data_IF_301845376783
#
_entry.id   IF_301845376783
#
_cell.length_a   1.000
_cell.length_b   1.000
_cell.length_c   1.000
_cell.angle_alpha   90.00
_cell.angle_beta   90.00
_cell.angle_gamma   90.00
#
_symmetry.space_group_name_H-M   'P 1'
#
loop_
_entity.id
_entity.type
_entity.pdbx_description
1 polymer ?
#
# COMPACT_ATOMS: atom_id res chain seq x y z
N UNK A 1 36.70 -25.96 16.67
CA UNK A 1 36.76 -24.67 16.64
C UNK A 1 35.52 -24.15 17.70
N UNK A 2 35.83 -23.03 18.68
CA UNK A 2 34.79 -23.18 19.39
C UNK A 2 34.50 -21.36 19.34
N UNK A 3 33.18 -21.27 18.85
CA UNK A 3 32.47 -19.66 18.19
C UNK A 3 33.26 -18.87 19.37
N UNK A 4 33.24 -17.97 18.57
CA UNK A 4 34.39 -16.75 19.42
C UNK A 4 32.76 -15.99 19.77
N UNK A 5 32.78 -15.73 21.56
CA UNK A 5 31.70 -15.17 22.00
C UNK A 5 31.92 -13.74 21.47
N UNK A 6 30.37 -13.53 20.92
CA UNK A 6 30.43 -11.77 21.11
C UNK A 6 30.02 -11.02 22.17
N UNK A 7 30.84 -9.71 21.59
CA UNK A 7 30.99 -8.60 22.78
C UNK A 7 29.56 -8.56 23.22
N UNK A 8 28.49 -9.27 22.63
CA UNK A 8 27.14 -8.78 23.25
C UNK A 8 26.97 -9.91 24.02
N UNK A 9 27.60 -11.25 24.27
CA UNK A 9 27.36 -12.36 24.80
C UNK A 9 27.67 -11.73 26.31
N UNK A 10 28.32 -10.66 26.78
CA UNK A 10 28.93 -10.67 27.74
C UNK A 10 27.91 -9.76 28.52
N UNK A 11 26.87 -8.92 27.76
CA UNK A 11 25.81 -8.12 29.07
C UNK A 11 24.73 -9.23 29.71
N UNK A 12 24.59 -8.72 30.65
CA UNK A 12 23.71 -9.05 31.54
C UNK A 12 21.71 -9.05 30.62
N UNK A 13 21.30 -10.06 30.57
CA UNK A 13 19.85 -9.79 29.52
C UNK A 13 19.27 -8.73 30.30
N UNK A 14 18.91 -8.30 31.54
CA UNK A 14 18.46 -7.03 32.18
C UNK A 14 18.81 -6.13 31.39
N UNK A 15 20.39 -5.87 30.81
CA UNK A 15 20.54 -4.47 30.37
C UNK A 15 20.16 -4.55 28.45
N UNK A 16 20.14 -5.40 28.30
CA UNK A 16 19.28 -5.82 27.01
C UNK A 16 18.16 -5.69 26.75
N UNK A 17 17.51 -6.32 27.72
CA UNK A 17 15.79 -5.77 28.00
C UNK A 17 15.59 -4.29 28.05
N UNK A 18 16.76 -3.41 28.83
CA UNK A 18 16.68 -2.61 28.90
C UNK A 18 17.06 -1.16 27.62
N UNK A 19 17.60 -1.85 27.11
CA UNK A 19 18.44 -1.00 25.56
C UNK A 19 17.19 -1.34 24.71
N UNK A 20 16.70 -2.56 24.52
CA UNK A 20 14.81 -3.33 23.86
C UNK A 20 14.45 -1.89 24.37
N UNK A 21 13.97 -1.89 24.99
CA UNK A 21 13.25 -0.69 25.69
C UNK A 21 12.82 0.64 24.87
N UNK A 22 14.51 1.04 24.96
CA UNK A 22 14.89 2.22 24.39
C UNK A 22 14.01 2.34 22.82
N UNK A 23 13.85 1.37 22.02
CA UNK A 23 14.29 1.48 20.20
C UNK A 23 12.53 1.73 21.00
N UNK A 24 11.87 2.42 19.97
CA UNK A 24 10.69 3.16 20.10
C UNK A 24 9.98 1.84 19.31
N UNK A 25 8.72 1.34 19.44
CA UNK A 25 7.79 0.02 19.44
C UNK A 25 7.68 0.46 17.38
N UNK A 26 7.59 1.58 17.13
CA UNK A 26 7.37 1.82 15.49
C UNK A 26 8.49 1.59 15.07
N UNK A 27 10.10 1.28 15.32
CA UNK A 27 11.15 1.21 14.53
C UNK A 27 10.98 -0.21 14.68
N UNK A 28 10.34 -1.08 13.22
CA UNK A 28 10.29 -2.46 12.98
C UNK A 28 11.88 -2.54 12.78
N UNK A 29 12.68 -2.06 11.99
CA UNK A 29 13.44 -2.25 11.36
C UNK A 29 14.85 -2.54 12.27
N UNK A 30 14.81 -1.70 13.52
CA UNK A 30 16.19 -2.05 14.84
C UNK A 30 15.50 -2.95 15.46
N UNK A 31 14.00 -3.35 15.61
CA UNK A 31 13.61 -4.02 16.27
C UNK A 31 14.12 -5.99 15.66
N UNK A 32 14.07 -5.81 14.16
CA UNK A 32 14.44 -6.89 13.93
C UNK A 32 16.31 -7.19 13.89
N UNK A 33 16.77 -6.24 13.60
CA UNK A 33 18.63 -6.22 13.48
C UNK A 33 18.28 -6.39 14.92
N UNK A 34 17.99 -6.32 15.86
CA UNK A 34 18.46 -6.39 17.53
C UNK A 34 17.97 -7.81 17.47
N UNK A 35 16.51 -8.16 17.07
CA UNK A 35 16.68 -9.93 17.29
C UNK A 35 17.20 -10.38 17.14
N UNK A 36 17.59 -10.89 15.80
CA UNK A 36 18.51 -11.25 14.78
C UNK A 36 20.08 -11.73 15.62
N UNK A 37 20.46 -10.03 16.17
CA UNK A 37 21.35 -10.09 16.87
C UNK A 37 22.19 -11.16 18.50
N UNK A 38 20.99 -11.21 18.75
CA UNK A 38 20.57 -12.00 20.21
C UNK A 38 20.34 -13.48 20.02
N UNK A 39 20.43 -14.21 19.09
CA UNK A 39 19.49 -15.62 19.00
C UNK A 39 19.14 -16.55 20.26
N UNK A 40 20.16 -16.13 20.76
CA UNK A 40 20.27 -17.62 21.85
C UNK A 40 19.29 -17.13 23.01
N UNK A 41 18.81 -15.68 23.39
CA UNK A 41 18.62 -14.57 24.35
C UNK A 41 17.36 -14.47 24.10
N UNK A 42 17.11 -14.55 22.78
CA UNK A 42 15.47 -13.92 22.10
C UNK A 42 14.18 -14.05 23.20
N UNK A 43 14.30 -15.30 23.68
CA UNK A 43 12.98 -15.65 24.26
C UNK A 43 12.82 -14.89 25.88
N UNK A 44 14.10 -15.12 26.34
CA UNK A 44 13.75 -13.89 27.79
C UNK A 44 13.79 -12.31 27.24
N UNK A 45 14.17 -11.94 25.83
CA UNK A 45 14.15 -10.58 25.65
C UNK A 45 12.66 -10.44 25.05
N UNK A 46 11.81 -11.07 24.31
CA UNK A 46 10.48 -10.43 23.34
C UNK A 46 9.36 -11.74 24.41
N UNK A 47 9.99 -12.09 25.57
CA UNK A 47 8.68 -13.13 25.87
C UNK A 47 8.36 -14.73 25.91
N UNK A 48 7.28 -15.24 26.46
CA UNK A 48 6.86 -16.50 25.48
C UNK A 48 6.61 -16.04 24.39
N UNK A 49 6.24 -17.27 23.43
CA UNK A 49 5.55 -17.24 22.37
C UNK A 49 4.66 -16.60 21.50
N UNK A 50 3.83 -16.50 22.98
CA UNK A 50 2.04 -15.20 22.35
C UNK A 50 2.89 -13.97 23.01
N UNK A 51 3.46 -13.78 23.63
CA UNK A 51 3.96 -12.16 24.14
C UNK A 51 4.77 -11.55 23.10
N UNK A 52 5.41 -12.57 22.36
CA UNK A 52 6.95 -12.39 21.22
C UNK A 52 5.91 -12.29 19.94
N UNK A 53 4.82 -12.97 20.03
CA UNK A 53 3.56 -12.32 18.36
C UNK A 53 3.04 -11.47 18.70
N UNK A 54 2.72 -11.15 20.27
CA UNK A 54 1.22 -10.56 20.29
C UNK A 54 2.26 -8.52 19.87
N UNK A 55 3.65 -8.68 20.67
CA UNK A 55 4.83 -7.58 20.66
C UNK A 55 5.01 -7.52 18.60
N UNK A 56 5.29 -8.52 17.70
CA UNK A 56 5.54 -8.52 16.45
C UNK A 56 4.54 -7.96 15.91
N UNK A 57 3.52 -8.25 16.19
CA UNK A 57 1.97 -7.59 15.75
C UNK A 57 1.88 -6.19 15.95
N UNK A 58 2.45 -5.99 17.42
CA UNK A 58 1.79 -4.32 17.43
C UNK A 58 2.95 -3.38 16.84
N UNK A 59 4.21 -3.75 16.77
CA UNK A 59 5.02 -2.97 16.13
C UNK A 59 4.85 -2.86 14.51
N UNK A 60 4.16 -4.26 13.76
CA UNK A 60 4.14 -4.08 12.31
C UNK A 60 2.92 -3.24 12.37
N UNK A 61 1.93 -3.10 13.18
CA UNK A 61 0.85 -2.31 13.22
C UNK A 61 1.32 -1.03 13.36
N UNK A 62 2.28 -0.49 14.12
CA UNK A 62 2.84 1.19 14.64
C UNK A 62 3.13 1.31 13.63
N UNK A 63 4.39 0.30 12.58
CA UNK A 63 4.87 0.73 11.36
C UNK A 63 4.03 1.20 10.17
N UNK A 64 3.06 1.17 10.52
CA UNK A 64 1.01 0.93 9.54
C UNK A 64 0.95 -0.19 8.50
N UNK A 65 1.42 -1.05 8.70
CA UNK A 65 1.63 -2.68 8.36
C UNK A 65 0.16 -3.50 8.63
N UNK A 66 -0.29 -3.99 7.60
CA UNK A 66 -1.81 -4.43 7.53
C UNK A 66 -1.67 -5.98 7.32
N UNK A 67 -2.17 -6.45 7.21
CA UNK A 67 -2.34 -8.08 6.36
C UNK A 67 -2.91 -8.09 5.03
N UNK A 68 -2.29 -9.25 4.19
CA UNK A 68 -3.06 -9.16 3.05
C UNK A 68 -4.43 -10.56 2.78
N UNK A 69 -4.84 -9.97 1.72
CA UNK A 69 -6.06 -11.04 1.93
C UNK A 69 -5.95 -12.38 2.07
N UNK A 70 -5.04 -13.10 2.07
CA UNK A 70 -4.69 -14.54 1.82
C UNK A 70 -5.10 -14.69 3.72
N UNK A 71 -4.42 -13.79 4.33
CA UNK A 71 -4.11 -13.69 6.20
C UNK A 71 -5.25 -13.31 6.99
N UNK A 72 -6.25 -12.72 6.06
CA UNK A 72 -7.25 -12.62 6.89
C UNK A 72 -8.32 -13.66 7.20
N UNK A 73 -8.06 -14.16 6.47
CA UNK A 73 -9.16 -15.39 6.46
C UNK A 73 -8.99 -16.58 7.62
N UNK A 74 -7.32 -16.32 8.22
CA UNK A 74 -7.27 -16.95 9.06
C UNK A 74 -6.10 -16.00 10.34
N UNK A 75 -5.99 -15.18 10.87
CA UNK A 75 -5.54 -13.90 11.27
C UNK A 75 -5.45 -14.49 12.79
N UNK A 76 -5.35 -15.47 13.45
CA UNK A 76 -4.65 -15.82 14.07
C UNK A 76 -3.59 -16.80 13.64
N UNK A 77 -3.37 -17.72 12.70
CA UNK A 77 -2.14 -18.45 12.02
C UNK A 77 -1.15 -17.18 11.55
N UNK A 78 -1.64 -16.09 11.66
CA UNK A 78 -0.42 -15.51 10.91
C UNK A 78 0.84 -15.17 11.58
N UNK A 79 1.59 -15.42 11.30
CA UNK A 79 3.05 -14.89 12.66
C UNK A 79 3.54 -13.96 11.65
N UNK A 80 3.26 -12.32 13.13
CA UNK A 80 3.59 -11.29 12.55
C UNK A 80 4.96 -11.19 12.18
N UNK A 81 5.80 -12.03 13.24
CA UNK A 81 7.07 -12.17 13.07
C UNK A 81 7.93 -12.51 11.84
N UNK A 82 7.10 -13.47 11.15
CA UNK A 82 7.41 -13.69 9.78
C UNK A 82 7.23 -12.15 8.99
N UNK A 83 6.34 -11.71 9.10
CA UNK A 83 5.93 -10.37 8.34
C UNK A 83 6.82 -9.46 8.55
N UNK A 84 7.25 -9.25 9.85
CA UNK A 84 8.49 -8.00 10.05
C UNK A 84 9.67 -8.58 9.27
N UNK A 85 10.50 -9.50 9.39
CA UNK A 85 11.33 -10.50 9.17
C UNK A 85 11.20 -10.20 6.78
N UNK A 86 9.86 -10.57 6.70
CA UNK A 86 9.78 -10.60 4.91
C UNK A 86 10.07 -9.06 5.27
N UNK A 87 9.41 -8.05 5.57
CA UNK A 87 9.49 -6.32 5.37
C UNK A 87 11.06 -5.92 5.40
N UNK A 88 11.52 -6.68 6.32
CA UNK A 88 12.81 -5.54 6.82
C UNK A 88 14.28 -6.67 5.76
N UNK A 89 14.02 -7.90 5.59
CA UNK A 89 14.56 -8.84 4.37
C UNK A 89 14.72 -7.91 3.07
N UNK A 90 13.74 -7.51 2.47
CA UNK A 90 13.54 -7.07 1.50
C UNK A 90 13.94 -5.19 1.06
N UNK A 91 13.55 -4.54 2.10
CA UNK A 91 13.69 -2.73 2.59
C UNK A 91 15.15 -2.92 2.39
N UNK A 92 16.48 -3.64 2.62
CA UNK A 92 17.64 -3.24 2.27
C UNK A 92 17.98 -2.99 0.18
N UNK A 93 17.12 -3.97 -0.04
CA UNK A 93 16.49 -4.21 -1.56
C UNK A 93 16.18 -2.84 -2.13
N UNK A 94 15.44 -2.37 -1.90
CA UNK A 94 14.75 -1.62 -2.45
C UNK A 94 14.58 0.17 -2.56
N UNK A 95 15.44 0.40 -3.36
CA UNK A 95 15.45 1.85 -4.27
C UNK A 95 15.00 2.49 -4.51
N UNK A 96 12.94 2.49 -4.39
CA UNK A 96 12.05 2.64 -4.37
C UNK A 96 11.46 3.99 -3.51
N UNK A 97 11.26 4.68 -3.61
CA UNK A 97 11.38 6.25 -2.49
C UNK A 97 9.77 5.74 -1.72
N UNK A 98 8.90 5.07 -2.33
CA UNK A 98 7.13 4.53 -1.77
C UNK A 98 7.40 2.78 -1.75
N UNK A 99 8.76 2.70 -0.67
CA UNK A 99 9.26 1.20 -0.10
C UNK A 99 10.42 1.32 0.32
N UNK A 100 10.75 0.23 1.65
CA UNK A 100 11.96 0.47 2.39
C UNK A 100 11.32 1.37 3.39
N UNK A 101 12.41 1.69 4.34
CA UNK A 101 12.63 2.60 6.01
C UNK A 101 11.70 4.14 5.82
N UNK A 102 12.25 4.79 4.57
CA UNK A 102 11.40 5.87 4.82
C UNK A 102 10.03 5.97 4.45
N UNK A 103 9.28 4.94 3.76
CA UNK A 103 8.07 4.48 4.17
C UNK A 103 7.42 4.00 5.31
N UNK A 104 8.26 3.23 5.69
CA UNK A 104 7.73 2.92 7.51
C UNK A 104 8.35 3.92 8.78
N UNK A 105 9.16 4.77 8.46
CA UNK A 105 9.15 6.23 8.74
C UNK A 105 8.14 6.92 8.77
N UNK A 106 7.39 7.00 7.54
CA UNK A 106 6.41 7.97 7.30
C UNK A 106 4.88 7.48 7.71
N UNK A 107 4.52 5.99 7.43
CA UNK A 107 3.94 5.29 8.06
C UNK A 107 4.13 5.48 9.70
N UNK A 108 5.21 5.09 10.21
CA UNK A 108 5.10 5.22 11.68
C UNK A 108 4.47 6.94 12.42
N UNK A 109 5.22 7.81 11.88
CA UNK A 109 4.89 9.35 12.19
C UNK A 109 3.33 9.11 11.74
N UNK A 110 2.28 8.67 11.01
CA UNK A 110 1.54 9.04 10.51
C UNK A 110 0.68 8.26 11.25
N UNK A 111 1.13 6.69 11.86
CA UNK A 111 -0.13 6.37 13.11
C UNK A 111 0.66 6.79 14.51
N UNK A 112 1.57 7.22 14.56
CA UNK A 112 1.69 8.09 16.01
C UNK A 112 0.93 9.26 15.93
N UNK A 113 0.19 10.34 14.96
CA UNK A 113 -0.42 11.22 15.33
C UNK A 113 -1.74 11.08 14.81
N UNK A 114 -1.86 10.05 14.35
CA UNK A 114 -3.43 9.67 14.15
C UNK A 114 -4.27 8.85 15.05
N UNK A 115 -3.23 8.11 15.76
CA UNK A 115 -3.81 7.26 17.08
C UNK A 115 -3.46 7.98 18.71
N UNK A 116 -4.75 7.88 19.13
CA UNK A 116 -4.54 9.01 20.31
C UNK A 116 -3.42 7.85 21.26
N UNK A 117 -2.92 8.83 22.50
CA UNK A 117 -1.96 8.02 23.34
C UNK A 117 -2.06 6.75 23.79
N UNK A 118 -3.78 6.85 24.38
CA UNK A 118 -4.31 5.74 25.10
C UNK A 118 -4.02 4.79 24.42
N UNK A 119 -4.38 4.37 22.86
CA UNK A 119 -4.36 2.88 21.79
C UNK A 119 -2.63 2.81 21.64
N UNK A 120 -1.88 3.60 22.32
CA UNK A 120 -0.74 2.92 22.07
C UNK A 120 -0.31 1.37 22.65
N UNK A 121 -0.74 1.19 23.73
CA UNK A 121 -0.79 -0.08 24.14
C UNK A 121 -1.59 -1.21 24.03
N UNK A 122 -2.86 -0.86 22.74
CA UNK A 122 -3.88 -1.67 22.51
C UNK A 122 -3.59 -2.80 21.62
N UNK A 123 -4.05 -3.91 22.12
CA UNK A 123 -3.95 -5.19 21.36
C UNK A 123 -4.43 -4.78 19.64
N UNK A 124 -4.21 -5.42 19.23
CA UNK A 124 -5.01 -5.67 17.48
C UNK A 124 -6.39 -5.38 17.50
N UNK A 125 -6.52 -6.29 18.55
CA UNK A 125 -8.20 -6.87 18.15
C UNK A 125 -9.10 -5.64 19.03
N UNK A 126 -8.43 -4.56 19.74
CA UNK A 126 -8.76 -3.43 21.06
C UNK A 126 -8.68 -2.34 19.49
N UNK A 127 -7.52 -2.22 19.19
CA UNK A 127 -7.04 -1.23 18.14
C UNK A 127 -8.15 -1.52 17.15
N UNK A 128 -8.48 -2.48 16.12
CA UNK A 128 -9.62 -2.42 14.98
C UNK A 128 -10.88 -1.68 15.38
N UNK A 129 -11.52 -2.76 16.52
CA UNK A 129 -12.43 -2.96 17.19
C UNK A 129 -12.63 -1.38 17.56
N UNK A 130 -11.19 -0.29 18.09
CA UNK A 130 -11.96 0.96 18.04
C UNK A 130 -12.04 1.98 16.69
N UNK A 131 -11.27 1.18 15.64
CA UNK A 131 -11.56 1.89 14.57
C UNK A 131 -13.05 1.95 14.35
N UNK A 132 -13.09 3.43 13.83
CA UNK A 132 -14.75 3.74 13.78
C UNK A 132 -15.14 3.23 12.01
N UNK A 133 -16.07 2.73 12.14
CA UNK A 133 -16.88 1.98 10.87
C UNK A 133 -17.64 3.14 9.84
N UNK A 134 -17.50 4.51 10.45
CA UNK A 134 -18.06 5.53 10.03
C UNK A 134 -17.45 6.71 10.24
N UNK A 135 -17.87 8.56 10.14
CA UNK A 135 -17.46 9.14 10.31
C UNK A 135 -17.07 9.70 11.65
N UNK A 136 -15.98 9.73 12.69
CA UNK A 136 -15.55 10.52 13.84
C UNK A 136 -15.14 11.63 13.70
N UNK A 137 -15.09 12.11 15.06
CA UNK A 137 -14.34 13.94 15.15
C UNK A 137 -13.10 13.79 14.73
N UNK A 138 -12.24 12.57 14.85
CA UNK A 138 -10.84 12.37 14.53
C UNK A 138 -10.40 12.01 12.93
N UNK A 139 -12.02 12.43 11.54
CA UNK A 139 -11.41 11.95 10.18
C UNK A 139 -11.00 12.97 9.76
N UNK A 140 -11.36 14.14 10.30
CA UNK A 140 -10.93 15.35 9.65
C UNK A 140 -9.64 15.85 9.35
N UNK A 141 -8.74 14.55 9.71
CA UNK A 141 -6.96 14.87 9.56
C UNK A 141 -6.81 13.52 8.86
N UNK A 142 -7.69 12.62 8.01
CA UNK A 142 -7.53 11.46 7.52
C UNK A 142 -6.54 11.44 6.15
N UNK A 143 -4.96 10.64 7.23
CA UNK A 143 -3.99 10.97 5.63
C UNK A 143 -4.30 9.95 4.65
N UNK A 144 -4.54 10.01 3.12
CA UNK A 144 -3.89 8.86 2.26
C UNK A 144 -2.70 8.31 1.84
N UNK A 145 -2.08 7.21 2.23
CA UNK A 145 -0.71 6.66 1.62
C UNK A 145 -0.15 7.17 0.43
N UNK A 146 0.69 7.78 0.43
CA UNK A 146 1.28 8.37 -0.90
C UNK A 146 1.60 7.09 -1.92
N UNK A 147 2.15 5.87 -1.23
CA UNK A 147 2.40 4.39 -1.91
C UNK A 147 1.63 4.47 -3.47
N UNK A 148 -0.40 5.19 -2.86
CA UNK A 148 -0.93 4.85 -4.23
C UNK A 148 -0.53 5.57 -5.24
N UNK A 149 0.26 6.54 -4.81
CA UNK A 149 0.15 7.25 -6.30
C UNK A 149 1.44 6.61 -7.00
N UNK A 150 2.36 5.64 -6.54
CA UNK A 150 3.72 5.37 -7.46
C UNK A 150 3.47 3.96 -7.92
N UNK A 151 1.98 3.16 -8.42
CA UNK A 151 1.97 2.00 -9.39
C UNK A 151 0.87 2.79 -10.04
N UNK A 152 1.10 1.36 -10.75
CA UNK A 152 0.83 1.44 -12.65
C UNK A 152 0.63 -0.12 -12.82
N UNK A 153 -0.48 0.25 -13.92
CA UNK A 153 -0.86 -1.21 -14.11
C UNK A 153 0.12 -1.25 -15.57
N UNK A 154 0.12 -2.60 -16.23
CA UNK A 154 0.38 -2.79 -17.45
C UNK A 154 -0.33 -2.53 -18.50
N UNK A 155 -0.45 -1.78 -19.63
CA UNK A 155 -1.49 -1.10 -20.38
C UNK A 155 -1.89 -2.65 -20.98
N UNK A 156 -1.20 -3.36 -21.24
CA UNK A 156 -1.79 -4.59 -22.31
C UNK A 156 -2.61 -5.49 -21.42
N UNK A 157 -4.10 -5.55 -21.97
CA UNK A 157 -4.78 -6.71 -21.59
C UNK A 157 -4.30 -8.29 -21.85
N UNK A 158 -3.85 -8.90 -21.30
CA UNK A 158 -3.37 -10.12 -21.78
C UNK A 158 -3.26 -11.00 -23.03
N UNK A 159 -2.86 -12.15 -23.82
CA UNK A 159 -3.17 -12.23 -24.69
C UNK A 159 -4.64 -13.77 -24.31
N UNK A 160 -5.56 -13.65 -25.17
CA UNK A 160 -6.73 -14.31 -24.88
C UNK A 160 -7.62 -14.08 -23.70
N UNK A 161 -8.34 -15.41 -23.61
CA UNK A 161 -8.65 -14.87 -21.75
C UNK A 161 -7.92 -15.43 -20.37
N UNK A 162 -6.74 -14.83 -20.62
CA UNK A 162 -5.80 -14.76 -19.92
C UNK A 162 -6.10 -14.01 -18.44
N UNK A 163 -6.70 -14.19 -17.27
CA UNK A 163 -7.14 -13.09 -16.90
C UNK A 163 -5.00 -12.99 -15.77
N UNK A 164 -4.88 -11.98 -16.24
CA UNK A 164 -3.81 -11.34 -15.33
C UNK A 164 -3.73 -11.04 -13.61
N UNK A 165 -3.13 -12.33 -12.99
CA UNK A 165 -3.44 -12.30 -11.30
C UNK A 165 -2.42 -10.41 -10.96
N UNK A 166 -3.67 -9.85 -9.95
CA UNK A 166 -2.95 -8.62 -9.14
C UNK A 166 -1.42 -8.84 -8.81
N UNK A 167 -0.54 -9.77 -8.69
CA UNK A 167 0.73 -10.22 -8.42
C UNK A 167 1.21 -10.28 -9.61
N UNK A 168 0.92 -9.66 -10.75
CA UNK A 168 2.16 -9.98 -12.23
C UNK A 168 1.39 -8.59 -12.97
N UNK A 169 0.47 -7.60 -12.86
CA UNK A 169 -0.01 -6.25 -13.57
C UNK A 169 0.55 -5.31 -12.89
N UNK A 170 0.05 -5.45 -11.02
CA UNK A 170 0.66 -4.21 -10.45
C UNK A 170 2.14 -4.21 -10.36
N UNK A 171 2.65 -2.98 -10.90
CA UNK A 171 4.34 -2.09 -10.82
C UNK A 171 4.49 -1.25 -9.64
N UNK A 172 5.93 -1.01 -9.15
CA UNK A 172 5.50 0.28 -8.65
C UNK A 172 6.72 1.05 -9.55
N UNK A 173 5.76 2.56 -10.22
CA UNK A 173 6.54 3.29 -11.25
C UNK A 173 7.64 4.29 -10.43
N UNK A 174 8.16 4.11 -11.20
CA UNK A 174 9.60 5.42 -10.49
C UNK A 174 9.49 6.86 -11.68
N UNK A 175 8.95 7.84 -10.93
CA UNK A 175 9.01 9.20 -11.61
C UNK A 175 10.64 9.49 -12.46
N UNK A 176 11.64 9.34 -11.38
CA UNK A 176 12.48 10.02 -12.12
C UNK A 176 13.43 8.82 -12.67
N UNK A 177 12.81 7.70 -13.01
CA UNK A 177 13.86 6.79 -13.77
C UNK A 177 13.34 6.69 -15.14
N UNK A 178 13.99 7.02 -16.08
CA UNK A 178 13.95 7.49 -17.78
C UNK A 178 13.27 5.96 -18.43
N UNK A 179 13.71 4.90 -17.76
CA UNK A 179 13.52 3.45 -18.19
C UNK A 179 12.63 2.54 -16.51
N UNK A 180 11.27 2.15 -16.96
CA UNK A 180 10.91 1.40 -15.93
C UNK A 180 11.39 -0.36 -16.27
N UNK A 181 11.40 -1.18 -15.32
CA UNK A 181 11.67 -2.56 -15.18
C UNK A 181 10.73 -3.16 -14.56
N UNK A 182 8.85 -3.07 -15.43
CA UNK A 182 7.95 -3.46 -14.86
C UNK A 182 8.15 -5.15 -14.11
N UNK A 183 8.41 -6.03 -14.72
CA UNK A 183 9.06 -7.17 -14.02
C UNK A 183 9.52 -7.26 -12.30
N UNK A 184 10.69 -6.51 -12.40
CA UNK A 184 11.67 -6.25 -11.12
C UNK A 184 10.59 -5.47 -10.32
N UNK A 185 9.83 -4.51 -10.75
CA UNK A 185 8.87 -3.51 -9.59
C UNK A 185 7.75 -3.77 -9.53
N UNK A 186 7.21 -5.55 -9.94
CA UNK A 186 5.68 -5.98 -9.54
C UNK A 186 6.09 -5.68 -7.59
N UNK A 187 4.52 -5.08 -7.78
CA UNK A 187 4.48 -4.83 -5.98
C UNK A 187 4.28 -5.96 -4.86
N UNK A 188 4.18 -7.09 -5.61
CA UNK A 188 4.63 -8.54 -4.31
C UNK A 188 5.97 -8.31 -4.33
N UNK A 189 6.97 -7.70 -4.82
CA UNK A 189 8.19 -7.75 -4.64
C UNK A 189 8.39 -6.71 -3.47
N UNK A 190 7.84 -5.34 -3.19
CA UNK A 190 8.02 -4.88 -2.25
C UNK A 190 6.77 -4.88 -0.71
N UNK A 191 6.98 -5.95 0.18
CA UNK A 191 6.80 -6.31 0.88
C UNK A 191 5.49 -5.02 1.71
N UNK A 192 6.74 -4.24 2.18
CA UNK A 192 6.62 -2.76 2.88
C UNK A 192 5.64 -1.95 2.36
N UNK A 193 5.72 -1.74 0.95
CA UNK A 193 4.75 -0.90 0.24
C UNK A 193 2.96 -2.09 -0.14
N UNK A 194 3.28 -2.86 -0.39
CA UNK A 194 1.91 -3.64 -0.11
C UNK A 194 1.56 -4.03 1.12
N UNK A 195 1.70 -3.96 2.30
CA UNK A 195 0.98 -4.72 3.42
C UNK A 195 1.14 -2.70 4.16
N UNK A 196 1.47 -1.86 3.48
CA UNK A 196 1.20 -0.59 4.19
C UNK A 196 -0.37 -0.58 4.48
N UNK A 197 -0.74 0.25 5.04
CA UNK A 197 -2.62 1.18 5.46
C UNK A 197 -2.42 1.56 4.33
N UNK A 198 -3.63 1.76 3.82
CA UNK A 198 -4.07 3.04 2.60
C UNK A 198 -4.22 4.04 3.02
N UNK A 199 -4.59 4.26 4.39
CA UNK A 199 -5.20 5.69 5.06
C UNK A 199 -4.34 5.61 6.14
N UNK A 200 -4.51 6.74 6.90
CA UNK A 200 -4.37 6.74 8.67
C UNK A 200 -4.97 7.73 9.22
N UNK A 201 -5.71 7.29 10.33
CA UNK A 201 -6.12 5.90 10.72
C UNK A 201 -6.62 4.91 9.52
N UNK A 202 -5.82 3.70 9.84
CA UNK A 202 -6.65 2.85 9.19
C UNK A 202 -7.98 2.77 9.04
N UNK A 203 -8.22 2.52 8.03
CA UNK A 203 -10.29 2.52 7.67
C UNK A 203 -10.04 0.75 7.35
N UNK A 204 -11.04 0.66 7.89
CA UNK A 204 -11.66 -0.85 7.42
C UNK A 204 -12.68 -1.03 5.70
N UNK A 205 -13.13 -0.14 5.94
CA UNK A 205 -13.53 0.38 4.34
C UNK A 205 -13.42 1.15 3.61
N UNK A 206 -13.21 1.55 2.62
CA UNK A 206 -13.04 2.23 1.37
C UNK A 206 -13.82 2.61 0.06
N UNK A 207 -14.35 3.52 -0.22
CA UNK A 207 -15.01 3.61 -1.33
C UNK A 207 -14.10 4.60 -2.70
N UNK A 208 -13.44 4.11 -2.97
CA UNK A 208 -12.97 4.75 -4.48
C UNK A 208 -13.79 4.92 -5.69
N UNK A 209 -13.82 6.43 -6.05
CA UNK A 209 -14.48 6.92 -7.11
C UNK A 209 -13.92 5.91 -8.55
N UNK A 210 -14.75 5.36 -8.99
CA UNK A 210 -14.33 4.17 -10.22
C UNK A 210 -14.89 4.80 -11.56
N UNK A 211 -14.49 4.24 -12.92
CA UNK A 211 -14.82 4.26 -14.08
C UNK A 211 -16.66 3.77 -14.32
N UNK A 212 -17.14 3.18 -13.27
CA UNK A 212 -18.74 2.19 -13.41
C UNK A 212 -19.84 3.43 -13.46
N UNK A 213 -20.89 3.80 -13.77
CA UNK A 213 -21.67 4.78 -13.81
C UNK A 213 -22.46 4.52 -11.98
N UNK A 214 -22.32 5.30 -11.76
CA UNK A 214 -23.14 5.28 -10.30
C UNK A 214 -22.54 4.59 -9.18
N UNK A 215 -21.35 4.19 -9.20
CA UNK A 215 -21.42 2.95 -8.17
C UNK A 215 -19.62 3.46 -8.26
N UNK A 216 -19.32 3.44 -6.65
CA UNK A 216 -17.68 3.37 -6.05
C UNK A 216 -17.34 2.08 -6.06
N UNK A 217 -15.69 1.90 -6.54
CA UNK A 217 -15.37 0.52 -5.96
C UNK A 217 -15.19 0.22 -4.32
N UNK A 218 -16.08 -0.75 -3.87
CA UNK A 218 -15.63 -0.56 -2.32
C UNK A 218 -14.68 -1.46 -2.40
N UNK A 219 -14.21 -1.33 -1.15
CA UNK A 219 -12.86 -1.75 -0.57
C UNK A 219 -12.78 -2.73 0.83
N UNK A 220 -12.79 -3.47 1.20
CA UNK A 220 -13.17 -4.40 2.59
C UNK A 220 -12.06 -4.92 3.08
N UNK A 221 -11.27 -4.93 4.50
CA UNK A 221 -10.45 -5.51 5.05
C UNK A 221 -10.59 -5.14 6.48
N UNK A 222 -11.18 -6.63 7.65
CA UNK A 222 -11.35 -6.00 8.66
C UNK A 222 -10.67 -5.62 9.44
N UNK A 223 -9.36 -6.08 9.37
CA UNK A 223 -7.96 -5.47 10.16
C UNK A 223 -7.17 -4.12 9.24
N UNK A 224 -8.12 -3.67 8.62
CA UNK A 224 -7.43 -2.19 8.12
C UNK A 224 -7.02 -2.55 5.99
N UNK A 225 -7.63 -1.56 5.60
CA UNK A 225 -7.70 -1.92 4.38
C UNK A 225 -5.98 -1.71 4.08
N UNK A 226 -5.47 -2.58 3.29
CA UNK A 226 -3.68 -2.20 2.56
C UNK A 226 -3.71 -1.48 1.30
N UNK A 227 -2.40 -1.14 1.00
CA UNK A 227 -2.60 -0.51 -0.33
C UNK A 227 -2.45 -1.85 -1.78
N UNK A 228 -2.28 -3.02 -1.21
CA UNK A 228 -2.46 -4.33 -1.63
C UNK A 228 -4.08 -4.06 -2.03
N UNK A 229 -5.12 -4.26 -1.17
CA UNK A 229 -6.88 -4.64 -1.40
C UNK A 229 -6.97 -3.09 -2.54
N UNK A 230 -6.58 -2.40 -1.84
CA UNK A 230 -7.01 -0.88 -3.31
C UNK A 230 -6.71 -1.23 -4.60
N UNK A 231 -5.32 -2.28 -4.60
CA UNK A 231 -5.38 -2.23 -6.29
C UNK A 231 -5.76 -3.33 -6.58
N UNK A 232 -6.26 -4.33 -5.75
CA UNK A 232 -6.71 -5.82 -6.21
C UNK A 232 -8.19 -5.59 -6.82
N UNK A 233 -9.21 -4.17 -6.07
CA UNK A 233 -9.67 -3.82 -6.23
C UNK A 233 -9.90 -3.03 -7.26
N UNK A 234 -9.06 -2.23 -7.39
CA UNK A 234 -9.09 -1.41 -8.98
C UNK A 234 -8.74 -2.23 -10.03
N UNK A 235 -8.05 -3.14 -10.20
CA UNK A 235 -7.41 -4.46 -10.80
C UNK A 235 -8.75 -4.74 -11.66
N UNK A 236 -9.27 -5.47 -10.54
CA UNK A 236 -10.81 -6.51 -11.26
C UNK A 236 -11.58 -5.32 -12.06
N UNK A 237 -11.53 -3.80 -11.74
CA UNK A 237 -12.24 -3.11 -12.77
C UNK A 237 -11.53 -2.53 -14.01
N UNK A 238 -10.31 -2.73 -14.16
CA UNK A 238 -9.68 -2.03 -15.60
C UNK A 238 -10.15 -2.49 -16.84
N UNK A 239 -10.98 -3.85 -17.00
CA UNK A 239 -11.62 -4.10 -17.92
C UNK A 239 -12.97 -3.62 -17.90
N UNK A 240 -13.70 -2.86 -17.21
CA UNK A 240 -14.90 -2.64 -16.96
C UNK A 240 -15.01 -1.44 -18.16
N UNK A 241 -16.13 -0.99 -19.10
CA UNK A 241 -16.90 0.04 -19.63
C UNK A 241 -17.04 1.06 -19.02
N UNK A 242 -16.02 2.16 -20.00
CA UNK A 242 -16.41 3.29 -18.78
C UNK A 242 -17.33 4.49 -19.61
N UNK A 243 -18.55 4.83 -19.21
CA UNK A 243 -19.53 5.89 -19.45
C UNK A 243 -19.02 6.88 -20.24
N UNK A 244 -19.04 7.41 -21.46
CA UNK A 244 -18.89 8.67 -22.08
C UNK A 244 -19.06 9.87 -21.17
N UNK A 245 -20.14 9.76 -20.06
CA UNK A 245 -20.56 10.30 -18.88
C UNK A 245 -18.85 11.05 -18.22
N UNK A 246 -18.56 9.49 -17.63
CA UNK A 246 -17.74 9.42 -16.93
C UNK A 246 -15.90 10.00 -17.39
N UNK A 247 -15.87 9.71 -18.74
CA UNK A 247 -14.67 9.42 -19.42
C UNK A 247 -14.47 11.16 -19.71
N UNK A 248 -15.41 11.85 -20.18
CA UNK A 248 -15.59 13.08 -20.31
C UNK A 248 -14.79 13.52 -19.17
N UNK A 249 -15.71 13.56 -17.92
CA UNK A 249 -15.67 14.13 -16.43
C UNK A 249 -14.26 14.24 -16.27
N UNK A 250 -13.68 12.59 -16.56
CA UNK A 250 -12.20 12.70 -16.05
C UNK A 250 -11.20 13.26 -17.11
N UNK A 251 -11.50 13.96 -18.49
CA UNK A 251 -10.79 14.62 -19.53
C UNK A 251 -11.10 15.61 -19.04
N UNK A 252 -11.93 16.49 -18.98
CA UNK A 252 -11.79 17.55 -18.33
C UNK A 252 -11.31 18.02 -17.38
N UNK A 253 -11.33 17.19 -16.26
CA UNK A 253 -10.02 17.41 -14.99
C UNK A 253 -8.88 17.17 -15.04
N UNK A 254 -8.44 16.18 -15.90
CA UNK A 254 -7.27 16.01 -16.40
C UNK A 254 -6.15 16.77 -17.33
N UNK A 255 -6.72 17.83 -17.93
CA UNK A 255 -5.68 18.89 -18.98
C UNK A 255 -5.70 17.91 -20.24
N UNK A 256 -6.45 16.93 -21.09
CA UNK A 256 -6.45 16.35 -22.09
C UNK A 256 -5.26 16.47 -23.24
N UNK A 257 -5.38 17.82 -23.25
CA UNK A 257 -4.32 18.56 -24.62
C UNK A 257 -3.16 18.30 -23.91
N UNK A 258 -2.58 18.36 -22.61
CA UNK A 258 -1.10 17.50 -22.43
C UNK A 258 -0.71 15.69 -22.97
N UNK A 259 -1.85 15.43 -23.40
CA UNK A 259 -1.64 13.89 -23.66
C UNK A 259 -1.97 13.81 -25.26
N UNK A 260 -3.41 14.00 -26.01
CA UNK A 260 -3.65 14.12 -26.95
C UNK A 260 -3.12 15.55 -27.56
N UNK A 261 -2.71 15.14 -28.99
CA UNK A 261 -2.01 16.29 -29.78
C UNK A 261 -3.35 16.88 -30.47
N UNK A 262 -2.67 18.67 -30.66
CA UNK A 262 -3.91 19.71 -31.26
C UNK A 262 -4.49 18.92 -32.75
N UNK A 263 -5.61 18.21 -33.12
CA UNK A 263 -5.88 17.75 -34.03
C UNK A 263 -6.44 16.15 -34.18
N UNK A 264 -6.25 15.61 -32.99
CA UNK A 264 -6.84 14.30 -32.75
C UNK A 264 -8.57 14.60 -32.77
N UNK A 265 -9.28 13.45 -33.34
CA UNK A 265 -10.53 13.62 -33.50
C UNK A 265 -10.97 13.09 -32.10
N UNK A 266 -12.26 14.12 -31.39
CA UNK A 266 -12.94 13.50 -30.16
C UNK A 266 -13.38 11.86 -30.23
N UNK A 267 -14.20 12.13 -31.52
CA UNK A 267 -14.53 10.23 -31.56
C UNK A 267 -13.31 9.32 -31.59
N UNK A 268 -12.28 9.45 -31.90
CA UNK A 268 -11.18 8.70 -32.16
C UNK A 268 -10.82 8.50 -30.78
N UNK A 269 -10.40 9.72 -30.04
CA UNK A 269 -10.17 9.39 -28.80
C UNK A 269 -11.39 8.87 -27.71
N UNK A 270 -12.46 8.86 -27.87
CA UNK A 270 -13.34 8.13 -26.89
C UNK A 270 -13.44 6.88 -27.70
N UNK A 271 -13.36 6.45 -28.77
CA UNK A 271 -12.89 5.15 -29.26
C UNK A 271 -11.83 4.49 -28.46
N UNK A 272 -10.73 5.27 -28.37
CA UNK A 272 -9.37 4.37 -27.61
C UNK A 272 -9.24 4.44 -26.25
N UNK A 273 -10.75 5.20 -25.00
CA UNK A 273 -10.39 5.51 -24.19
C UNK A 273 -11.79 4.29 -23.26
N UNK A 274 -11.93 2.95 -24.17
CA UNK A 274 -13.22 2.66 -24.02
C UNK A 274 -13.45 1.90 -22.37
N UNK A 275 -12.17 1.38 -21.98
CA UNK A 275 -11.84 0.67 -20.71
C UNK A 275 -11.22 1.52 -19.67
N UNK A 276 -11.09 1.26 -18.72
CA UNK A 276 -10.47 1.79 -17.08
C UNK A 276 -9.11 1.53 -17.78
N UNK A 277 -8.31 0.53 -18.05
CA UNK A 277 -7.27 -0.29 -18.42
C UNK A 277 -6.35 0.47 -19.49
N UNK A 278 -7.32 1.59 -20.50
CA UNK A 278 -7.01 2.31 -22.10
C UNK A 278 -7.20 3.69 -21.51
N UNK A 279 -7.73 4.14 -20.61
CA UNK A 279 -7.32 5.36 -19.78
C UNK A 279 -6.28 5.18 -19.06
N UNK A 280 -5.98 4.56 -18.39
CA UNK A 280 -4.71 4.69 -17.18
C UNK A 280 -3.36 4.11 -18.03
N UNK A 281 -3.78 3.70 -19.31
CA UNK A 281 -1.91 3.48 -20.15
C UNK A 281 -1.96 4.78 -20.89
N UNK A 282 -3.02 5.98 -20.42
CA UNK A 282 -2.22 7.32 -20.80
C UNK A 282 -1.94 8.36 -19.37
N UNK A 283 -2.92 8.18 -18.50
CA UNK A 283 -2.79 8.54 -17.40
C UNK A 283 -2.21 7.67 -16.12
N UNK A 284 -1.23 8.16 -15.39
CA UNK A 284 -1.24 7.17 -14.05
C UNK A 284 -2.01 7.57 -12.84
N UNK A 285 -2.44 7.32 -12.04
CA UNK A 285 -2.72 7.27 -10.70
C UNK A 285 -1.53 8.11 -9.84
N UNK A 286 -1.75 9.50 -9.56
CA UNK A 286 -0.80 10.28 -9.60
C UNK A 286 -0.83 10.62 -7.44
N UNK A 287 -2.20 10.26 -6.98
CA UNK A 287 -2.07 10.28 -5.71
C UNK A 287 -3.73 9.69 -5.60
N UNK A 288 -4.17 9.68 -4.10
CA UNK A 288 -5.43 9.37 -4.08
C UNK A 288 -5.82 10.58 -2.55
N UNK A 289 -7.15 11.11 -3.12
CA UNK A 289 -7.07 12.19 -2.00
C UNK A 289 -8.66 11.85 -1.11
N UNK A 290 -8.51 11.85 0.12
CA UNK A 290 -9.90 11.94 1.00
C UNK A 290 -11.13 13.51 0.54
N UNK A 291 -12.15 12.85 0.41
CA UNK A 291 -13.05 13.55 0.02
C UNK A 291 -13.85 13.94 1.49
N UNK A 292 -14.60 12.34 1.56
CA UNK A 292 -15.50 12.35 2.83
C UNK A 292 -15.18 10.91 3.45
N UNK A 293 -16.50 11.24 4.55
CA UNK A 293 -16.97 9.80 4.32
C UNK A 293 -18.26 9.35 4.84
N UNK A 294 -18.52 8.20 4.07
CA UNK A 294 -20.00 8.12 3.89
C UNK A 294 -20.94 6.96 4.36
N UNK A 295 -21.92 6.51 4.56
CA UNK A 295 -22.80 5.66 5.74
C UNK A 295 -21.67 4.04 5.67
N UNK A 296 -21.02 4.11 3.98
CA UNK A 296 -20.59 2.83 3.87
C UNK A 296 -18.76 2.31 4.14
N UNK A 297 -18.35 3.95 4.14
CA UNK A 297 -16.81 3.55 4.43
C UNK A 297 -16.17 5.39 4.27
N UNK A 298 -14.61 5.42 3.98
CA UNK A 298 -14.13 6.33 3.66
C UNK A 298 -13.76 6.24 2.01
N UNK A 299 -14.62 7.67 1.88
CA UNK A 299 -14.49 8.41 0.13
C UNK A 299 -13.25 8.34 -0.04
N UNK A 300 -12.56 8.13 -1.41
CA UNK A 300 -11.27 8.50 -1.84
C UNK A 300 -11.61 8.62 -2.99
N UNK A 301 -10.71 9.57 -3.78
CA UNK A 301 -11.22 10.23 -5.37
C UNK A 301 -9.44 9.59 -5.76
N UNK A 302 -9.24 8.98 -7.00
CA UNK A 302 -8.13 8.84 -7.56
C UNK A 302 -7.59 10.14 -8.40
N UNK A 303 -6.74 11.00 -8.17
CA UNK A 303 -5.87 11.76 -9.01
C UNK A 303 -5.54 11.06 -9.86
N UNK A 304 -5.12 11.79 -11.13
CA UNK A 304 -4.17 11.16 -12.36
C UNK A 304 -3.32 12.69 -13.04
N UNK A 305 -2.06 12.09 -13.67
CA UNK A 305 -1.31 12.39 -14.36
C UNK A 305 -0.80 11.65 -15.96
N UNK A 306 -0.28 12.53 -16.70
CA UNK A 306 0.08 12.21 -17.84
C UNK A 306 1.32 11.23 -17.95
N UNK A 307 1.17 10.16 -18.36
CA UNK A 307 2.67 8.97 -18.27
C UNK A 307 3.40 9.20 -19.79
N UNK A 308 2.75 9.70 -20.76
CA UNK A 308 3.23 9.50 -22.60
C UNK A 308 2.18 10.44 -23.02
N UNK A 309 2.83 11.12 -24.44
CA UNK A 309 2.02 11.77 -24.76
C UNK A 309 1.48 10.52 -26.21
N UNK A 310 0.33 10.49 -26.55
CA UNK A 310 -0.13 9.82 -27.91
C UNK A 310 0.83 10.18 -28.86
N UNK A 311 0.82 9.53 -30.05
CA UNK A 311 1.39 9.81 -30.91
C UNK A 311 -0.18 9.75 -31.99
N UNK A 312 -0.17 10.84 -33.05
CA UNK A 312 -1.15 11.19 -33.46
C UNK A 312 -1.30 9.90 -34.63
N UNK A 313 -0.54 9.88 -35.15
CA UNK A 313 0.00 9.08 -36.67
C UNK A 313 0.11 7.74 -36.36
N UNK A 314 0.07 7.42 -35.29
CA UNK A 314 0.52 5.42 -35.06
C UNK A 314 -0.30 5.31 -36.09
N UNK A 315 -1.05 4.57 -36.88
CA UNK A 315 -1.78 3.54 -37.12
C UNK A 315 -2.20 2.02 -36.31
N UNK A 316 -0.99 1.78 -36.01
CA UNK A 316 -0.87 0.88 -34.87
C UNK A 316 -2.09 1.94 -33.83
N UNK A 317 -3.04 1.11 -33.25
CA UNK A 317 -3.12 1.94 -32.41
C UNK A 317 -2.60 1.73 -30.80
N UNK A 318 -2.36 3.32 -30.35
CA UNK A 318 -1.03 3.04 -29.55
C UNK A 318 -1.40 2.53 -28.66
N UNK A 319 -0.24 1.11 -28.52
CA UNK A 319 -0.67 0.23 -27.56
C UNK A 319 0.10 0.78 -25.68
#
# INVERSE_FOLDING_TARGET
MQPRTSILDLFPVELLTMIKEQIPQSDLRTHVFYYMSFPSITSSLYGNLEEEEKFWETVCVQAGLGLLPGETIDPQSVSWRKVAFECISYEGLCDHPACGQELLDANADYMYYQIDDDLHDISRNAFFQVIPDGPDLHSAGTVINEVLGFMQFHDRKPLGDEVRPPTKDIFMYYSDREEQDPPRQLLRYHPVAARSFACFPPARRLLIDGPVKDNFIPVENAYGVTVWDVYSALQSRLEDEMSVKHLQKLLDENKFTDVFPTGCSVPKLLRSLTTFRQFLSFYRIKGMEFIDWQEDGLYIFPTFEPVRSADPTSEKGVY
#
